data_IF_550496305196
#
_entry.id   IF_550496305196
#
_cell.length_a   1.000
_cell.length_b   1.000
_cell.length_c   1.000
_cell.angle_alpha   90.00
_cell.angle_beta   90.00
_cell.angle_gamma   90.00
#
_symmetry.space_group_name_H-M   'P 1'
#
loop_
_entity.id
_entity.type
_entity.pdbx_description
1 polymer ?
#
# COMPACT_ATOMS: atom_id res chain seq x y z
N UNK A 1 -24.15 4.98 7.40
CA UNK A 1 -22.80 4.50 8.41
C UNK A 1 -22.79 5.18 9.56
N UNK A 2 -22.37 5.54 10.90
CA UNK A 2 -22.07 6.19 11.55
C UNK A 2 -20.41 6.07 11.51
N UNK A 3 -20.12 7.08 12.32
CA UNK A 3 -18.44 7.38 12.77
C UNK A 3 -17.85 5.86 13.17
N UNK A 4 -18.71 5.56 14.18
CA UNK A 4 -17.74 4.79 14.86
C UNK A 4 -17.50 3.32 13.66
N UNK A 5 -18.94 3.08 12.90
CA UNK A 5 -18.34 1.81 12.07
C UNK A 5 -18.08 2.10 11.01
N UNK A 6 -17.32 3.30 9.71
CA UNK A 6 -16.69 3.41 9.65
C UNK A 6 -15.57 3.56 10.17
N UNK A 7 -14.97 3.70 11.44
CA UNK A 7 -13.90 3.29 12.36
C UNK A 7 -13.63 2.42 12.43
N UNK A 8 -14.46 1.44 13.05
CA UNK A 8 -14.24 -0.06 13.27
C UNK A 8 -13.79 -0.84 11.58
N UNK A 9 -14.36 -0.49 10.75
CA UNK A 9 -14.37 -0.82 9.37
C UNK A 9 -12.70 -0.39 8.99
N UNK A 10 -12.55 0.74 9.44
CA UNK A 10 -10.92 0.61 9.21
C UNK A 10 -10.30 0.09 9.64
N UNK A 11 -10.05 0.05 10.89
CA UNK A 11 -9.23 -0.71 11.80
C UNK A 11 -9.27 -2.74 11.49
N UNK A 12 -10.29 -2.49 11.24
CA UNK A 12 -10.54 -3.97 10.49
C UNK A 12 -9.35 -4.15 9.46
N UNK A 13 -9.52 -3.31 8.17
CA UNK A 13 -8.72 -3.02 6.56
C UNK A 13 -7.26 -2.78 7.12
N UNK A 14 -6.84 -2.26 8.37
CA UNK A 14 -5.62 -1.98 8.80
C UNK A 14 -4.82 -3.21 9.87
N UNK A 15 -5.58 -4.10 9.87
CA UNK A 15 -4.92 -5.07 10.85
C UNK A 15 -3.76 -5.71 9.70
N UNK A 16 -2.82 -6.18 10.53
CA UNK A 16 -1.76 -7.38 10.34
C UNK A 16 -2.41 -8.79 9.82
N UNK A 17 -3.38 -9.07 10.58
CA UNK A 17 -4.14 -10.33 10.50
C UNK A 17 -5.44 -10.79 9.44
N UNK A 18 -5.50 -9.53 8.69
CA UNK A 18 -6.49 -9.97 7.30
C UNK A 18 -5.72 -10.66 6.51
N UNK A 19 -6.75 -11.92 6.63
CA UNK A 19 -6.11 -12.92 4.95
C UNK A 19 -5.93 -12.70 3.66
N UNK A 20 -5.30 -11.54 3.40
CA UNK A 20 -5.30 -11.00 1.67
C UNK A 20 -3.94 -11.47 1.78
N UNK A 21 -3.03 -11.68 2.20
CA UNK A 21 -1.59 -12.48 1.56
C UNK A 21 -0.42 -11.42 2.39
N UNK A 22 1.24 -11.83 2.13
CA UNK A 22 1.97 -10.67 2.20
C UNK A 22 2.07 -9.76 1.76
N UNK A 23 2.24 -8.38 2.52
CA UNK A 23 2.96 -7.20 1.83
C UNK A 23 3.35 -7.16 0.70
N UNK A 24 2.69 -6.40 -0.11
CA UNK A 24 3.74 -5.99 -1.49
C UNK A 24 5.35 -5.27 -0.78
N UNK A 25 6.02 -5.62 -1.80
CA UNK A 25 7.31 -5.25 -1.62
C UNK A 25 8.60 -6.07 -0.80
N UNK A 26 7.68 -7.07 -0.27
CA UNK A 26 8.12 -8.51 1.18
C UNK A 26 9.67 -8.49 0.32
N UNK A 27 9.76 -9.10 -0.80
CA UNK A 27 10.98 -9.82 -1.56
C UNK A 27 11.82 -8.71 -1.87
N UNK A 28 11.27 -7.60 -1.89
CA UNK A 28 12.64 -6.27 -2.45
C UNK A 28 13.49 -6.31 -1.21
N UNK A 29 12.39 -6.53 0.00
CA UNK A 29 13.46 -6.33 1.60
C UNK A 29 14.16 -7.71 1.65
N UNK A 30 13.24 -8.43 1.58
CA UNK A 30 14.17 -10.05 1.42
C UNK A 30 15.83 -10.00 0.60
N UNK A 31 15.48 -9.54 -0.39
CA UNK A 31 16.60 -9.35 -1.43
C UNK A 31 17.64 -8.29 -0.60
N UNK A 32 17.26 -7.02 -0.43
CA UNK A 32 18.14 -6.19 -0.02
C UNK A 32 18.77 -6.80 1.52
N UNK A 33 18.26 -7.23 2.71
CA UNK A 33 18.62 -8.13 3.45
C UNK A 33 19.88 -9.16 3.29
N UNK A 34 19.51 -9.85 2.00
CA UNK A 34 20.55 -10.89 1.66
C UNK A 34 21.95 -10.23 0.72
N UNK A 35 21.99 -9.12 0.10
CA UNK A 35 22.81 -8.32 -0.37
C UNK A 35 23.79 -7.54 0.28
N UNK A 36 23.03 -7.34 1.84
CA UNK A 36 23.93 -6.57 2.65
C UNK A 36 23.14 -4.90 3.07
N UNK A 37 22.54 -4.75 1.86
CA UNK A 37 21.99 -3.65 2.08
C UNK A 37 21.09 -2.94 3.39
N UNK A 38 20.64 -3.83 4.03
CA UNK A 38 20.08 -3.90 5.27
C UNK A 38 19.87 -4.55 6.09
N UNK A 39 21.31 -4.28 6.99
CA UNK A 39 21.88 -5.10 8.21
C UNK A 39 21.46 -4.24 10.04
N UNK A 40 21.02 -3.29 10.34
CA UNK A 40 20.31 -2.76 10.82
C UNK A 40 19.56 -1.84 10.83
N UNK A 41 19.31 -1.15 11.61
CA UNK A 41 17.58 -0.12 12.17
C UNK A 41 17.68 0.74 10.92
N UNK A 42 19.12 1.35 11.06
CA UNK A 42 19.31 2.93 10.15
C UNK A 42 19.22 2.48 8.72
N UNK A 43 19.67 1.44 7.88
CA UNK A 43 19.37 0.88 6.85
C UNK A 43 17.66 0.35 6.18
N UNK A 44 17.43 0.00 7.21
CA UNK A 44 16.18 -0.38 7.37
C UNK A 44 15.18 0.98 7.06
N UNK A 45 15.20 1.39 8.32
CA UNK A 45 14.71 3.08 7.87
C UNK A 45 14.92 3.98 6.85
N UNK A 46 15.99 3.68 5.86
CA UNK A 46 16.49 3.94 5.10
C UNK A 46 15.96 3.73 3.41
N UNK A 47 15.94 2.33 3.69
CA UNK A 47 15.06 1.27 2.42
C UNK A 47 13.55 1.77 2.64
N UNK A 48 13.15 1.38 3.71
CA UNK A 48 11.05 2.35 3.66
C UNK A 48 10.99 3.34 3.10
N UNK A 49 12.28 4.04 3.79
CA UNK A 49 11.49 5.89 3.50
C UNK A 49 11.98 5.64 1.75
N UNK A 50 13.04 5.42 1.61
CA UNK A 50 12.76 4.83 -0.06
C UNK A 50 11.98 4.30 -0.77
N UNK A 51 11.43 3.08 -0.06
CA UNK A 51 10.20 2.35 -0.73
C UNK A 51 8.68 3.67 -0.89
N UNK A 52 8.32 4.18 0.28
CA UNK A 52 7.97 5.60 0.87
C UNK A 52 7.93 6.79 -0.37
N UNK A 53 8.80 7.06 -0.59
CA UNK A 53 9.09 8.09 -1.76
C UNK A 53 9.08 7.67 -3.04
N UNK A 54 9.46 6.82 -3.37
CA UNK A 54 9.55 6.03 -5.02
C UNK A 54 8.91 5.34 -5.46
N UNK A 55 8.28 4.79 -4.36
CA UNK A 55 7.05 3.34 -5.19
C UNK A 55 5.37 4.01 -4.35
N UNK A 56 5.22 3.98 -3.25
CA UNK A 56 4.17 3.89 -3.06
C UNK A 56 3.39 5.30 -2.67
N UNK A 57 4.16 6.66 -2.78
CA UNK A 57 4.42 7.97 -3.35
C UNK A 57 3.65 8.52 -4.56
N UNK A 58 4.04 7.96 -5.93
CA UNK A 58 4.23 7.69 -7.22
C UNK A 58 3.35 6.76 -8.04
N UNK A 59 3.34 5.28 -7.08
CA UNK A 59 2.18 4.71 -8.09
C UNK A 59 1.03 4.27 -6.91
N UNK A 60 1.28 3.54 -5.51
CA UNK A 60 0.56 3.05 -4.83
C UNK A 60 -0.82 4.09 -4.77
N UNK A 61 -0.52 4.82 -3.80
CA UNK A 61 -1.31 5.90 -3.71
C UNK A 61 -1.81 6.42 -4.69
N UNK A 62 -1.43 7.27 -5.54
CA UNK A 62 -2.32 7.83 -6.67
C UNK A 62 -2.65 6.52 -7.38
N UNK A 63 -2.67 5.91 -7.74
CA UNK A 63 -3.58 4.52 -8.19
C UNK A 63 -4.71 4.50 -7.67
N UNK A 64 -4.62 4.07 -6.08
CA UNK A 64 -5.81 3.90 -5.04
C UNK A 64 -6.36 5.07 -5.41
N UNK A 65 -6.18 6.58 -5.25
CA UNK A 65 -7.14 7.78 -5.22
C UNK A 65 -7.97 7.93 -5.98
N UNK A 66 -7.22 7.78 -7.89
CA UNK A 66 -7.80 7.40 -8.74
C UNK A 66 -9.11 6.01 -9.30
N UNK A 67 -8.65 5.39 -8.54
CA UNK A 67 -9.63 3.88 -8.40
C UNK A 67 -10.86 4.53 -7.28
N UNK A 68 -10.81 4.89 -6.22
CA UNK A 68 -11.61 5.66 -5.38
C UNK A 68 -12.58 6.73 -5.95
N UNK A 69 -11.88 7.68 -6.50
CA UNK A 69 -13.25 8.81 -7.21
C UNK A 69 -13.48 8.03 -8.41
N UNK A 70 -13.07 7.25 -9.24
CA UNK A 70 -13.91 6.89 -10.63
C UNK A 70 -15.11 5.48 -9.70
N UNK A 71 -15.08 5.28 -8.87
CA UNK A 71 -15.67 4.38 -7.82
C UNK A 71 -17.16 5.22 -7.25
N UNK A 72 -16.81 6.62 -6.77
CA UNK A 72 -17.55 7.32 -6.07
C UNK A 72 -18.06 7.76 -7.34
N UNK A 73 -18.14 8.23 -8.64
CA UNK A 73 -18.61 8.65 -9.53
C UNK A 73 -19.07 7.72 -10.47
N UNK A 74 -19.30 6.39 -10.12
CA UNK A 74 -19.57 5.54 -10.90
C UNK A 74 -19.35 6.12 -12.46
N UNK A 75 -17.85 5.52 -12.33
CA UNK A 75 -16.95 5.35 -13.96
C UNK A 75 -16.52 4.19 -14.02
N UNK A 76 -16.94 3.26 -14.41
CA UNK A 76 -16.34 2.06 -15.07
C UNK A 76 -15.26 1.62 -16.37
N UNK A 77 -15.65 2.62 -16.92
CA UNK A 77 -14.10 3.00 -17.57
C UNK A 77 -12.81 3.22 -16.99
N UNK A 78 -13.14 4.26 -16.20
CA UNK A 78 -12.38 4.61 -15.24
C UNK A 78 -11.47 3.93 -14.04
N UNK A 79 -12.79 2.97 -14.07
CA UNK A 79 -12.36 1.65 -12.88
C UNK A 79 -11.14 0.61 -13.47
N UNK A 80 -11.99 0.54 -14.80
CA UNK A 80 -11.24 -0.79 -15.54
C UNK A 80 -9.56 -0.06 -16.50
N UNK A 81 -9.57 1.06 -16.45
CA UNK A 81 -8.21 1.65 -16.71
C UNK A 81 -7.46 1.88 -16.00
N UNK A 82 -7.41 2.23 -14.61
CA UNK A 82 -6.72 2.18 -13.58
C UNK A 82 -6.57 1.01 -12.71
N UNK A 83 -6.98 0.14 -12.93
CA UNK A 83 -6.73 -1.27 -12.97
C UNK A 83 -6.33 -2.84 -13.69
N UNK A 84 -6.02 -1.61 -14.61
CA UNK A 84 -5.03 -2.74 -15.55
C UNK A 84 -3.76 -1.87 -15.14
#
# INVERSE_FOLDING_TARGET
>A
MSTIEARLRLWQLLSPALPIGAYAYSRGLEYAVAAGWVWDEAGAAEWIGGQLRHTVQHLDIPVFARLYRAWAAGDPEGLEHWNA
#
